data_IF_667105608793
#
_entry.id   IF_667105608793
#
_cell.length_a   1.000
_cell.length_b   1.000
_cell.length_c   1.000
_cell.angle_alpha   90.00
_cell.angle_beta   90.00
_cell.angle_gamma   90.00
#
_symmetry.space_group_name_H-M   'P 1'
#
loop_
_entity.id
_entity.type
_entity.pdbx_description
1 polymer ?
#
# COMPACT_ATOMS: atom_id res chain seq x y z
N UNK A 1 -20.92 -18.72 -3.79
CA UNK A 1 -20.31 -18.89 -2.14
C UNK A 1 -19.08 -20.24 -3.07
N UNK A 2 -19.64 -21.34 -3.79
CA UNK A 2 -18.43 -22.38 -4.01
C UNK A 2 -17.07 -22.08 -4.66
N UNK A 3 -17.15 -21.09 -5.69
CA UNK A 3 -15.92 -20.88 -6.66
C UNK A 3 -15.02 -19.79 -5.19
N UNK A 4 -15.86 -19.22 -4.88
CA UNK A 4 -14.76 -18.52 -3.48
C UNK A 4 -14.02 -19.54 -2.43
N UNK A 5 -14.34 -20.50 -2.12
CA UNK A 5 -14.50 -21.60 -1.33
C UNK A 5 -13.36 -22.67 -2.23
N UNK A 6 -13.61 -22.92 -3.08
CA UNK A 6 -12.59 -23.75 -3.92
C UNK A 6 -10.90 -22.79 -4.41
N UNK A 7 -11.12 -21.72 -4.88
CA UNK A 7 -10.29 -21.15 -4.84
C UNK A 7 -9.25 -20.87 -3.83
N UNK A 8 -9.97 -20.24 -2.54
CA UNK A 8 -8.78 -19.90 -1.38
C UNK A 8 -8.46 -21.37 -0.52
N UNK A 9 -9.72 -22.76 -0.63
CA UNK A 9 -8.74 -23.82 -0.41
C UNK A 9 -7.73 -24.26 -1.16
N UNK A 10 -7.92 -23.95 -2.37
CA UNK A 10 -6.85 -24.85 -4.19
C UNK A 10 -5.56 -23.84 -3.43
N UNK A 11 -5.32 -22.39 -3.62
CA UNK A 11 -4.43 -21.32 -3.54
C UNK A 11 -3.62 -22.06 -1.61
N UNK A 12 -4.83 -21.30 -1.04
CA UNK A 12 -3.98 -21.33 0.38
C UNK A 12 -3.48 -22.64 1.40
N UNK A 13 -4.30 -23.96 0.66
CA UNK A 13 -4.28 -24.96 1.29
C UNK A 13 -2.75 -25.76 -0.02
N UNK A 14 -2.85 -25.11 -0.95
CA UNK A 14 -1.82 -25.55 -1.73
C UNK A 14 0.07 -24.99 -0.96
N UNK A 15 -0.32 -24.02 -0.07
CA UNK A 15 0.93 -23.60 0.59
C UNK A 15 0.69 -23.42 1.95
N UNK A 16 -0.13 -23.97 2.91
CA UNK A 16 0.02 -24.18 4.36
C UNK A 16 1.10 -24.59 4.60
N UNK A 17 1.27 -23.62 5.81
CA UNK A 17 2.58 -23.93 6.59
C UNK A 17 3.85 -23.17 6.42
N UNK A 18 3.74 -22.99 4.76
CA UNK A 18 4.97 -22.00 4.00
C UNK A 18 4.73 -20.24 3.86
N UNK A 19 3.49 -19.84 3.95
CA UNK A 19 3.34 -18.43 3.55
C UNK A 19 2.33 -18.48 4.98
N UNK A 20 3.38 -17.16 5.86
CA UNK A 20 2.47 -16.45 6.85
C UNK A 20 1.38 -15.84 7.34
N UNK A 21 1.62 -14.74 6.16
CA UNK A 21 0.43 -14.09 5.70
C UNK A 21 -0.54 -13.69 4.42
N UNK A 22 -1.36 -13.73 4.59
CA UNK A 22 -2.30 -13.50 3.24
C UNK A 22 -3.05 -11.95 3.41
N UNK A 23 -3.22 -11.51 2.32
CA UNK A 23 -4.08 -10.36 1.70
C UNK A 23 -5.28 -11.10 1.02
N UNK A 24 -6.14 -11.54 2.05
CA UNK A 24 -7.33 -12.09 2.01
C UNK A 24 -8.35 -11.39 0.72
N UNK A 25 -8.57 -10.20 1.10
CA UNK A 25 -9.34 -9.38 0.68
C UNK A 25 -8.75 -7.86 0.33
N UNK A 26 -8.67 -8.04 -0.95
CA UNK A 26 -7.63 -6.55 -1.81
C UNK A 26 -8.71 -5.57 -1.99
N UNK A 27 -9.12 -4.12 -1.51
CA UNK A 27 -9.43 -2.74 -2.60
C UNK A 27 -11.10 -3.17 -2.25
N UNK A 28 -11.27 -3.53 -1.18
CA UNK A 28 -12.84 -3.70 -1.33
C UNK A 28 -13.49 -2.40 -0.90
N UNK A 29 -13.03 -1.50 -0.56
CA UNK A 29 -13.61 -0.05 -0.12
C UNK A 29 -13.27 0.90 -0.91
N UNK A 30 -14.19 1.50 -1.34
CA UNK A 30 -14.16 2.92 -2.10
C UNK A 30 -13.47 4.01 -1.82
N UNK A 31 -12.92 5.16 -1.94
CA UNK A 31 -12.91 6.36 -1.32
C UNK A 31 -13.67 7.07 -0.75
N UNK A 32 -14.90 6.83 -1.17
CA UNK A 32 -16.06 7.39 -0.43
C UNK A 32 -16.43 6.66 0.99
N UNK A 33 -15.90 5.50 1.12
CA UNK A 33 -16.29 4.69 2.23
C UNK A 33 -17.09 3.61 2.04
N UNK A 34 -17.70 3.17 0.96
CA UNK A 34 -18.72 2.13 0.68
C UNK A 34 -17.92 0.84 0.14
N UNK A 35 -18.45 0.00 -0.02
CA UNK A 35 -18.19 -1.03 -0.79
C UNK A 35 -17.98 -0.74 -2.21
N UNK A 36 -16.99 -1.56 -3.00
CA UNK A 36 -16.64 -1.22 -4.33
C UNK A 36 -18.03 -2.47 -4.89
N UNK A 37 -18.29 -2.10 -6.21
CA UNK A 37 -19.34 -2.66 -7.27
C UNK A 37 -18.59 -3.88 -7.55
N UNK A 38 -17.98 -4.80 -6.91
CA UNK A 38 -17.15 -6.06 -7.60
C UNK A 38 -18.07 -7.03 -8.02
N UNK A 39 -17.77 -8.05 -8.55
CA UNK A 39 -19.02 -9.30 -9.46
C UNK A 39 -19.00 -10.11 -8.01
N UNK A 40 -17.75 -9.62 -6.94
CA UNK A 40 -17.56 -10.22 -5.42
C UNK A 40 -18.84 -9.98 -5.19
N UNK A 41 -19.17 -8.60 -4.82
CA UNK A 41 -20.36 -8.07 -4.13
C UNK A 41 -21.09 -8.31 -4.96
N UNK A 42 -21.65 -8.06 -6.10
CA UNK A 42 -22.63 -7.97 -6.71
C UNK A 42 -23.36 -9.58 -6.73
N UNK A 43 -22.75 -10.74 -6.35
CA UNK A 43 -23.38 -11.19 -6.29
C UNK A 43 -23.54 -12.36 -4.92
N UNK A 44 -22.47 -11.89 -3.97
CA UNK A 44 -23.33 -12.57 -2.39
C UNK A 44 -23.38 -11.68 -1.63
N UNK A 45 -23.15 -9.84 -2.10
CA UNK A 45 -23.19 -9.07 -1.32
C UNK A 45 -21.95 -8.28 -0.37
N UNK A 46 -22.22 -7.86 0.64
CA UNK A 46 -21.78 -7.50 1.94
C UNK A 46 -20.79 -9.00 2.42
N UNK A 47 -21.67 -10.06 2.27
CA UNK A 47 -21.29 -11.28 2.86
C UNK A 47 -19.92 -11.95 2.37
N UNK A 48 -19.19 -11.06 0.90
CA UNK A 48 -18.38 -11.33 0.82
C UNK A 48 -17.26 -11.63 1.05
N UNK A 49 -16.58 -10.31 2.06
CA UNK A 49 -15.44 -10.46 2.88
C UNK A 49 -15.50 -11.31 4.48
N UNK A 50 -16.80 -11.67 4.41
CA UNK A 50 -17.29 -12.59 5.77
C UNK A 50 -16.71 -13.82 5.39
N UNK A 51 -16.99 -14.51 4.20
CA UNK A 51 -17.02 -15.45 3.65
C UNK A 51 -15.36 -15.90 3.49
N UNK A 52 -14.88 -14.85 2.54
CA UNK A 52 -13.45 -14.98 2.14
C UNK A 52 -12.62 -15.49 3.36
N UNK A 53 -12.86 -14.58 4.71
CA UNK A 53 -11.72 -14.60 5.87
C UNK A 53 -12.72 -16.60 6.40
N UNK A 54 -13.60 -16.61 6.57
CA UNK A 54 -14.15 -17.83 7.11
C UNK A 54 -13.32 -18.90 6.52
N UNK A 55 -13.30 -19.46 5.36
CA UNK A 55 -12.88 -20.14 4.26
C UNK A 55 -11.13 -19.68 4.43
N UNK A 56 -10.46 -18.70 4.32
CA UNK A 56 -9.21 -18.44 4.48
C UNK A 56 -8.70 -18.76 5.80
N UNK A 57 -9.51 -18.70 6.86
CA UNK A 57 -8.96 -19.44 8.42
C UNK A 57 -9.02 -20.91 8.36
N UNK A 58 -10.04 -21.45 7.72
CA UNK A 58 -10.14 -23.01 7.35
C UNK A 58 -9.26 -23.76 6.41
N UNK A 59 -8.82 -22.80 5.76
CA UNK A 59 -8.18 -22.86 4.74
C UNK A 59 -6.32 -23.38 4.84
N UNK A 60 -5.86 -22.49 6.32
CA UNK A 60 -4.42 -22.62 6.85
C UNK A 60 -5.46 -21.37 8.08
N UNK A 61 -5.13 -21.98 9.52
CA UNK A 61 -5.47 -22.10 10.65
C UNK A 61 -4.40 -20.66 11.18
N UNK A 62 -3.12 -21.21 10.95
CA UNK A 62 -2.06 -20.45 11.17
C UNK A 62 -1.74 -19.12 10.04
N UNK A 63 -2.05 -18.71 9.38
CA UNK A 63 -1.33 -18.00 8.70
C UNK A 63 -1.71 -16.75 8.98
N UNK A 64 -1.05 -15.95 9.06
CA UNK A 64 -1.60 -14.33 9.14
C UNK A 64 -2.87 -13.50 8.24
N UNK A 65 -4.15 -13.15 8.89
CA UNK A 65 -5.39 -12.77 7.48
C UNK A 65 -5.29 -11.11 7.82
N UNK A 66 -4.88 -10.39 6.35
CA UNK A 66 -5.09 -8.92 6.28
C UNK A 66 -6.19 -8.47 5.17
N UNK A 67 -6.34 -7.70 5.64
CA UNK A 67 -7.34 -6.43 4.24
C UNK A 67 -5.96 -5.77 3.91
N UNK A 68 -5.99 -5.41 2.70
CA UNK A 68 -5.00 -4.63 2.04
C UNK A 68 -5.50 -3.41 1.02
N UNK A 69 -5.56 -2.27 1.15
CA UNK A 69 -6.17 -1.23 0.16
C UNK A 69 -5.28 -0.08 0.33
N UNK A 70 -5.47 0.89 -0.73
CA UNK A 70 -5.19 1.95 -1.52
C UNK A 70 -5.76 3.14 -0.31
N UNK A 71 -5.27 4.70 -0.74
CA UNK A 71 -6.30 5.85 -0.53
C UNK A 71 -6.53 5.65 0.93
N UNK A 72 -6.24 4.95 1.80
CA UNK A 72 -6.73 5.03 3.64
C UNK A 72 -6.18 6.24 4.03
N UNK A 73 -5.88 7.36 3.09
CA UNK A 73 -5.63 8.61 3.74
C UNK A 73 -6.84 9.65 3.75
N UNK A 74 -7.79 8.77 2.72
CA UNK A 74 -9.03 9.55 2.96
C UNK A 74 -10.24 9.13 3.52
N UNK A 75 -10.23 10.20 4.40
CA UNK A 75 -11.42 10.04 5.55
C UNK A 75 -12.56 8.90 5.60
N UNK A 76 -13.42 8.91 4.89
CA UNK A 76 -14.37 8.42 4.23
C UNK A 76 -13.88 7.12 4.03
N UNK A 77 -12.84 6.80 3.49
CA UNK A 77 -12.05 5.53 2.97
C UNK A 77 -12.12 5.03 4.24
N UNK A 78 -10.71 5.16 5.03
CA UNK A 78 -10.70 4.40 6.50
C UNK A 78 -11.58 4.31 7.44
N UNK A 79 -12.58 5.05 7.11
CA UNK A 79 -13.89 4.48 8.10
C UNK A 79 -14.56 3.56 7.84
N UNK A 80 -14.82 3.12 6.50
CA UNK A 80 -15.62 1.96 6.05
C UNK A 80 -14.52 0.97 6.33
N UNK A 81 -12.65 1.38 6.50
CA UNK A 81 -12.18 -0.07 6.76
C UNK A 81 -12.48 -0.22 8.03
N UNK A 82 -12.40 0.33 8.73
CA UNK A 82 -13.04 0.32 10.35
C UNK A 82 -14.09 -0.35 10.50
N UNK A 83 -15.15 -0.24 9.80
CA UNK A 83 -16.60 -0.35 9.94
C UNK A 83 -16.40 -2.34 9.31
N UNK A 84 -15.64 -2.41 8.36
CA UNK A 84 -15.36 -3.88 7.92
C UNK A 84 -14.78 -4.61 8.49
N UNK A 85 -13.72 -4.06 9.37
CA UNK A 85 -12.74 -4.48 10.21
C UNK A 85 -13.67 -4.95 12.01
N UNK A 86 -14.02 -4.25 12.31
CA UNK A 86 -15.49 -4.29 13.40
C UNK A 86 -16.43 -5.22 12.82
N UNK A 87 -16.93 -5.20 12.01
CA UNK A 87 -18.31 -6.16 11.39
C UNK A 87 -17.73 -7.89 11.92
N UNK A 88 -16.55 -7.68 10.86
CA UNK A 88 -15.79 -9.23 10.81
C UNK A 88 -15.39 -9.57 12.37
N UNK A 89 -14.73 -8.43 13.57
CA UNK A 89 -14.66 -8.81 14.55
C UNK A 89 -15.58 -9.11 15.45
N UNK A 90 -16.60 -8.75 15.16
CA UNK A 90 -18.21 -8.53 15.83
C UNK A 90 -18.48 -10.10 15.78
N UNK A 91 -18.59 -10.64 14.39
CA UNK A 91 -18.86 -11.69 13.50
C UNK A 91 -17.82 -13.14 14.70
N UNK A 92 -16.72 -12.99 15.16
CA UNK A 92 -15.93 -14.09 15.32
C UNK A 92 -14.96 -14.27 14.50
N UNK A 93 -14.68 -13.50 13.62
CA UNK A 93 -13.78 -13.61 12.56
C UNK A 93 -12.41 -13.00 13.54
N UNK A 94 -11.83 -13.48 13.48
CA UNK A 94 -9.86 -12.89 13.85
C UNK A 94 -9.60 -12.37 12.49
N UNK A 95 -9.26 -11.63 12.17
CA UNK A 95 -8.32 -10.56 11.47
C UNK A 95 -7.22 -9.89 12.23
N UNK A 96 -5.92 -10.52 11.60
CA UNK A 96 -4.68 -10.53 11.81
C UNK A 96 -4.04 -8.65 11.30
N UNK A 97 -3.80 -8.23 10.73
CA UNK A 97 -3.56 -6.93 10.46
C UNK A 97 -4.32 -6.20 9.14
N UNK A 98 -4.34 -4.74 9.29
CA UNK A 98 -4.61 -4.12 8.15
C UNK A 98 -3.50 -3.67 7.46
N UNK A 99 -2.96 -3.94 5.82
CA UNK A 99 -2.05 -3.29 5.00
C UNK A 99 -2.77 -2.13 4.30
N UNK A 100 -1.69 -1.07 4.55
CA UNK A 100 -1.62 0.31 3.93
C UNK A 100 -0.72 -0.10 2.80
N UNK A 101 -1.64 0.11 1.56
CA UNK A 101 -0.40 0.03 0.44
C UNK A 101 0.53 0.89 0.37
N UNK A 102 0.38 2.57 0.83
CA UNK A 102 1.15 3.63 0.68
C UNK A 102 1.86 3.55 -0.47
N UNK A 103 1.05 3.50 -1.52
CA UNK A 103 0.87 4.12 -2.98
C UNK A 103 1.18 5.74 -2.85
N UNK A 104 2.22 7.11 -2.73
CA UNK A 104 2.11 7.97 -2.25
C UNK A 104 2.83 8.89 -3.33
N UNK A 105 2.42 10.24 -3.10
CA UNK A 105 3.83 11.25 -4.03
C UNK A 105 4.16 12.07 -2.90
N UNK A 106 5.35 12.77 -3.70
CA UNK A 106 6.13 13.77 -3.16
C UNK A 106 5.24 14.56 -2.23
N UNK A 107 3.85 15.21 -2.73
CA UNK A 107 2.91 16.26 -1.77
C UNK A 107 1.58 15.78 -1.27
N UNK A 108 1.39 14.41 -1.48
CA UNK A 108 0.38 13.60 -1.02
C UNK A 108 0.63 12.16 -0.64
N UNK A 109 -0.45 11.69 0.62
CA UNK A 109 -0.69 12.56 1.88
C UNK A 109 0.08 13.64 2.46
N UNK A 110 -0.62 14.41 2.95
CA UNK A 110 0.49 15.41 4.16
C UNK A 110 0.85 14.48 5.34
N UNK A 111 1.69 14.64 5.94
CA UNK A 111 2.54 14.00 6.94
C UNK A 111 1.27 13.66 8.34
N UNK A 112 0.39 14.87 8.51
CA UNK A 112 -0.63 15.12 9.16
C UNK A 112 -1.55 14.11 9.03
N UNK A 113 -2.21 13.88 7.53
CA UNK A 113 -3.34 13.10 7.69
C UNK A 113 -2.96 11.51 7.39
N UNK A 114 -1.31 11.12 7.01
CA UNK A 114 -0.87 9.51 7.55
C UNK A 114 -0.89 9.38 8.67
N UNK A 115 -0.47 10.48 9.93
CA UNK A 115 -0.31 10.32 11.16
C UNK A 115 -1.66 9.70 12.04
N UNK A 116 -2.66 10.57 11.13
CA UNK A 116 -3.80 10.75 11.78
C UNK A 116 -4.85 9.09 11.37
N UNK A 117 -4.49 9.26 10.17
CA UNK A 117 -5.23 7.72 9.74
C UNK A 117 -4.84 6.25 10.54
N UNK A 118 -3.27 6.97 10.74
CA UNK A 118 -2.44 5.41 11.24
C UNK A 118 -2.76 5.09 12.90
N UNK A 119 -2.72 6.48 13.61
CA UNK A 119 -3.38 6.68 14.95
C UNK A 119 -5.09 6.15 15.17
N UNK A 120 -5.62 6.67 14.40
CA UNK A 120 -6.80 6.06 13.89
C UNK A 120 -7.21 4.27 13.56
N UNK A 121 -6.51 4.10 12.55
CA UNK A 121 -6.51 2.51 12.37
C UNK A 121 -5.96 1.66 13.71
N UNK A 122 -5.08 2.06 14.39
CA UNK A 122 -4.65 1.44 15.57
C UNK A 122 -5.08 1.58 16.47
N UNK A 123 -6.94 2.23 16.60
CA UNK A 123 -7.64 1.44 17.83
C UNK A 123 -8.22 0.21 17.50
N UNK A 124 -7.75 -0.29 16.18
CA UNK A 124 -8.92 -1.44 15.65
C UNK A 124 -8.36 -2.98 16.83
N UNK A 125 -7.61 -2.40 17.58
CA UNK A 125 -6.42 -3.81 18.31
C UNK A 125 -6.15 -5.23 16.90
N UNK A 126 -5.52 -4.61 15.94
CA UNK A 126 -5.15 -5.24 14.98
C UNK A 126 -3.68 -4.65 14.44
N UNK A 127 -2.75 -5.87 13.86
CA UNK A 127 -1.45 -5.41 13.47
C UNK A 127 -1.81 -4.34 12.39
N UNK A 128 -1.03 -2.83 12.15
CA UNK A 128 -1.05 -2.38 10.93
C UNK A 128 0.56 -2.56 10.12
N UNK A 129 0.44 -2.91 8.47
CA UNK A 129 1.59 -2.65 7.59
C UNK A 129 1.66 -2.07 6.84
N UNK A 130 2.25 -1.32 6.16
CA UNK A 130 2.58 -0.25 4.81
C UNK A 130 3.63 -1.98 4.42
N UNK A 131 2.78 -2.14 2.58
CA UNK A 131 2.97 -3.12 2.27
C UNK A 131 3.17 -2.82 0.66
N UNK A 132 2.80 -1.56 0.42
CA UNK A 132 3.62 -1.60 -1.02
C UNK A 132 4.23 -0.25 -1.23
N UNK A 133 4.91 0.19 -0.61
CA UNK A 133 5.15 1.70 -0.03
C UNK A 133 6.20 1.97 -1.51
N UNK A 134 5.37 2.81 -2.21
CA UNK A 134 6.67 4.14 -3.10
C UNK A 134 5.85 5.35 -3.32
N UNK A 135 6.88 6.40 -4.08
CA UNK A 135 6.97 7.33 -3.09
C UNK A 135 6.69 8.30 -5.10
N UNK A 136 5.91 8.04 -6.10
CA UNK A 136 6.04 9.24 -7.07
C UNK A 136 6.69 10.59 -7.23
N UNK A 137 7.20 10.57 -8.33
CA UNK A 137 8.34 11.75 -8.39
C UNK A 137 7.25 12.72 -9.38
N UNK A 138 6.30 11.92 -10.14
CA UNK A 138 5.56 12.85 -10.86
C UNK A 138 4.09 13.20 -10.52
N UNK A 139 3.62 14.04 -11.30
CA UNK A 139 2.29 14.47 -10.94
C UNK A 139 1.12 13.34 -11.08
N UNK A 140 0.21 13.27 -9.79
CA UNK A 140 -0.85 11.92 -9.63
C UNK A 140 -1.72 12.04 -10.79
N UNK A 141 -2.63 11.54 -11.57
CA UNK A 141 -3.08 11.15 -12.78
C UNK A 141 -4.25 9.97 -12.88
N UNK A 142 -4.85 10.60 -11.60
CA UNK A 142 -6.41 10.01 -11.34
C UNK A 142 -7.45 9.73 -12.16
N UNK A 143 -7.51 10.83 -13.04
CA UNK A 143 -8.48 11.47 -14.03
C UNK A 143 -8.32 10.04 -15.80
N UNK A 144 -7.59 9.31 -15.48
CA UNK A 144 -7.02 8.66 -16.92
C UNK A 144 -7.48 7.15 -16.84
N UNK A 145 -7.74 6.52 -17.52
CA UNK A 145 -7.88 5.08 -17.68
C UNK A 145 -6.76 4.16 -17.49
N UNK A 146 -6.97 3.14 -16.70
CA UNK A 146 -5.55 2.65 -16.81
C UNK A 146 -5.03 1.87 -18.00
N UNK A 147 -3.62 1.92 -18.31
CA UNK A 147 -2.89 1.58 -19.33
C UNK A 147 -2.91 2.85 -20.21
N UNK A 148 -3.89 3.93 -20.33
CA UNK A 148 -3.98 4.86 -20.88
C UNK A 148 -2.27 5.44 -22.02
N UNK A 149 -1.80 5.35 -22.79
CA UNK A 149 -0.69 5.48 -23.50
C UNK A 149 -0.46 6.99 -23.38
N UNK A 150 0.42 7.70 -22.88
CA UNK A 150 1.38 9.23 -22.98
C UNK A 150 1.14 9.55 -24.08
N UNK A 151 1.55 8.74 -25.16
CA UNK A 151 2.16 9.50 -26.22
C UNK A 151 0.53 9.74 -27.01
N UNK A 152 -0.96 9.76 -27.28
CA UNK A 152 -1.67 9.61 -27.52
C UNK A 152 -2.18 11.05 -26.47
N UNK A 153 -1.77 11.96 -25.67
CA UNK A 153 -1.91 12.61 -25.06
C UNK A 153 -1.10 13.88 -26.07
N UNK A 154 -2.10 15.48 -25.39
CA UNK A 154 -0.98 16.64 -26.20
C UNK A 154 0.30 16.57 -25.06
N UNK A 155 1.14 17.36 -26.37
CA UNK A 155 2.92 17.86 -25.93
C UNK A 155 2.80 18.28 -24.29
N UNK A 156 2.00 19.22 -24.47
CA UNK A 156 1.84 19.69 -22.64
C UNK A 156 1.62 18.83 -21.71
N UNK A 157 0.69 17.78 -21.70
CA UNK A 157 0.46 16.50 -21.10
C UNK A 157 1.60 15.52 -20.89
N UNK A 158 1.99 15.40 -21.90
CA UNK A 158 2.97 14.78 -22.04
C UNK A 158 4.13 14.98 -21.04
N UNK A 159 4.68 16.37 -21.11
CA UNK A 159 5.89 16.95 -20.51
C UNK A 159 5.51 16.73 -19.29
N UNK A 160 3.64 17.44 -18.36
CA UNK A 160 3.11 16.97 -17.11
C UNK A 160 3.66 15.90 -16.33
N UNK A 161 3.02 14.99 -17.67
CA UNK A 161 3.06 13.60 -16.76
C UNK A 161 4.34 12.55 -16.96
N UNK A 162 5.71 13.14 -18.07
CA UNK A 162 6.52 12.57 -17.72
C UNK A 162 7.66 13.85 -17.87
N UNK A 163 7.85 14.66 -16.84
CA UNK A 163 8.92 15.59 -16.65
C UNK A 163 10.04 15.19 -16.52
N UNK A 164 10.54 14.23 -16.70
CA UNK A 164 11.45 13.33 -16.36
C UNK A 164 12.57 12.26 -16.92
N UNK A 165 12.21 12.24 -18.76
CA UNK A 165 12.35 11.02 -19.40
C UNK A 165 13.65 10.76 -18.94
N UNK A 166 15.40 11.55 -19.01
CA UNK A 166 16.22 11.42 -19.05
C UNK A 166 16.83 11.39 -17.49
N UNK A 167 16.38 11.33 -16.58
CA UNK A 167 16.80 11.08 -15.42
C UNK A 167 16.23 12.82 -14.09
N UNK A 168 15.95 12.52 -13.21
CA UNK A 168 15.48 13.49 -12.04
C UNK A 168 16.49 14.37 -12.02
N UNK A 169 16.06 15.81 -11.59
CA UNK A 169 16.70 17.05 -10.90
C UNK A 169 17.48 16.46 -9.30
N UNK A 170 18.35 17.41 -9.28
CA UNK A 170 19.15 17.08 -7.62
C UNK A 170 18.02 17.42 -6.86
N UNK A 171 17.31 18.59 -7.57
CA UNK A 171 16.20 18.98 -5.79
C UNK A 171 14.96 18.23 -6.26
N UNK A 172 14.48 17.56 -7.30
CA UNK A 172 13.43 16.01 -6.83
C UNK A 172 14.06 15.12 -6.26
N UNK A 173 15.46 14.85 -6.58
CA UNK A 173 16.03 13.59 -5.50
C UNK A 173 16.12 14.03 -3.88
N UNK A 174 16.55 15.41 -3.87
CA UNK A 174 16.20 16.26 -2.25
C UNK A 174 14.73 16.16 -2.05
N UNK A 175 13.68 16.21 -2.53
CA UNK A 175 12.53 15.92 -2.56
C UNK A 175 12.23 14.83 -1.88
N UNK A 176 12.35 13.38 -2.95
CA UNK A 176 11.86 12.58 -2.52
C UNK A 176 12.79 12.05 -1.09
N UNK A 177 14.01 12.37 -0.69
CA UNK A 177 14.57 12.43 0.04
C UNK A 177 14.16 12.48 1.27
N UNK A 178 13.12 13.85 1.18
CA UNK A 178 12.91 14.48 2.46
C UNK A 178 11.13 13.81 2.91
N UNK A 179 10.64 13.33 1.79
CA UNK A 179 9.68 12.64 2.05
C UNK A 179 9.51 11.37 2.33
N UNK A 180 10.14 10.54 2.09
CA UNK A 180 11.06 9.20 2.52
C UNK A 180 11.41 9.14 3.72
N UNK A 181 12.24 10.30 4.31
CA UNK A 181 12.20 10.77 5.97
C UNK A 181 11.42 11.26 6.54
N UNK A 182 10.44 11.58 6.13
CA UNK A 182 8.67 12.22 6.89
C UNK A 182 8.71 11.21 7.38
N UNK A 183 8.38 9.84 5.94
CA UNK A 183 7.30 8.53 6.28
C UNK A 183 8.06 8.08 7.00
N UNK A 184 9.23 7.73 7.19
CA UNK A 184 10.21 6.38 8.05
C UNK A 184 10.20 7.07 9.50
N UNK A 185 10.12 8.49 10.08
CA UNK A 185 9.87 9.18 11.07
C UNK A 185 8.46 9.13 11.69
N UNK A 186 7.85 8.95 10.75
CA UNK A 186 6.00 8.52 11.03
C UNK A 186 6.10 6.78 12.03
N UNK A 187 6.68 6.00 10.77
CA UNK A 187 6.64 4.34 10.45
C UNK A 187 7.36 4.37 11.92
N UNK A 188 8.67 4.90 12.09
CA UNK A 188 9.30 4.63 13.67
C UNK A 188 8.67 5.57 14.80
N UNK A 189 8.03 5.83 14.78
CA UNK A 189 7.02 6.73 15.83
C UNK A 189 6.08 5.66 16.16
N UNK A 190 5.48 5.14 14.95
CA UNK A 190 4.22 3.81 15.55
C UNK A 190 4.58 2.76 15.28
N UNK A 191 6.10 2.27 15.47
CA UNK A 191 7.03 0.74 15.14
C UNK A 191 6.43 -0.03 16.36
N UNK A 192 5.64 -0.09 17.52
CA UNK A 192 4.97 -0.93 18.34
C UNK A 192 3.47 -1.37 17.58
N UNK A 193 2.90 -0.96 16.53
CA UNK A 193 1.42 -0.87 16.03
C UNK A 193 1.83 -0.96 14.46
N UNK A 194 2.93 -0.51 13.67
CA UNK A 194 3.30 -0.95 12.68
C UNK A 194 4.27 -2.50 12.65
N UNK A 195 3.92 -3.61 11.67
CA UNK A 195 4.61 -4.85 12.09
C UNK A 195 5.71 -5.35 10.87
N UNK A 196 5.26 -4.33 9.78
CA UNK A 196 6.24 -4.19 8.39
C UNK A 196 5.81 -3.05 7.90
N UNK A 197 7.23 -2.69 6.75
CA UNK A 197 7.21 -1.77 6.18
C UNK A 197 7.84 -2.82 4.45
N UNK A 198 7.22 -2.76 3.70
CA UNK A 198 7.60 -3.57 2.18
C UNK A 198 7.59 -2.21 1.52
N UNK A 199 8.38 -2.94 0.19
CA UNK A 199 8.75 -1.39 -0.86
C UNK A 199 7.79 -2.20 -1.80
N UNK A 200 7.14 -1.69 -2.41
CA UNK A 200 6.65 -1.85 -4.06
C UNK A 200 7.28 -2.96 -4.83
N UNK A 201 8.50 -2.14 -5.13
CA UNK A 201 9.63 -2.43 -6.10
C UNK A 201 10.75 -2.53 -5.19
N UNK A 202 12.01 -2.88 -6.15
CA UNK A 202 13.23 -3.54 -5.87
C UNK A 202 13.92 -1.98 -6.61
N UNK A 203 13.97 -1.47 -7.40
CA UNK A 203 14.31 -0.11 -8.10
C UNK A 203 13.54 0.21 -9.38
N UNK A 204 13.26 1.47 -9.30
CA UNK A 204 12.92 2.28 -10.29
C UNK A 204 12.41 1.78 -11.55
N UNK A 205 13.15 1.09 -12.45
CA UNK A 205 12.86 0.53 -13.87
C UNK A 205 11.86 -0.74 -13.37
N UNK A 206 12.15 -0.99 -12.51
CA UNK A 206 10.98 -2.46 -11.64
C UNK A 206 9.65 -1.82 -11.59
N UNK A 207 9.71 -0.58 -11.30
CA UNK A 207 8.33 0.00 -10.63
C UNK A 207 7.21 0.19 -11.68
N UNK A 208 5.96 -0.49 -11.15
CA UNK A 208 4.44 0.02 -11.68
C UNK A 208 4.16 1.44 -12.44
N UNK A 209 4.62 2.58 -11.59
CA UNK A 209 4.78 3.84 -11.78
C UNK A 209 5.20 4.04 -13.40
N UNK A 210 5.91 3.36 -14.13
CA UNK A 210 6.54 3.49 -15.42
C UNK A 210 5.22 3.41 -15.90
N UNK A 211 4.55 2.56 -16.06
CA UNK A 211 3.45 1.89 -16.94
C UNK A 211 1.99 2.20 -16.05
N UNK A 212 1.71 2.51 -15.28
CA UNK A 212 0.34 2.45 -14.59
C UNK A 212 0.31 4.12 -14.24
N UNK A 213 -0.86 4.66 -13.96
CA UNK A 213 -2.21 4.52 -14.82
C UNK A 213 -1.80 4.86 -16.48
N UNK A 214 -0.24 5.56 -16.81
CA UNK A 214 -0.57 6.11 -17.75
C UNK A 214 0.75 5.37 -18.38
N UNK A 215 0.98 5.11 -19.62
CA UNK A 215 2.12 3.89 -19.59
C UNK A 215 2.98 4.78 -20.32
N UNK A 216 4.54 4.42 -20.33
CA UNK A 216 5.66 4.47 -21.54
C UNK A 216 6.01 6.09 -20.61
N UNK A 217 6.30 6.32 -18.95
CA UNK A 217 6.65 7.30 -18.50
C UNK A 217 7.65 6.53 -17.73
N UNK A 218 8.63 7.54 -16.84
CA UNK A 218 9.90 7.36 -16.50
C UNK A 218 9.79 8.44 -14.97
N UNK A 219 8.89 7.65 -13.97
CA UNK A 219 9.51 7.67 -12.83
C UNK A 219 10.09 6.86 -11.72
N UNK A 220 10.31 7.52 -10.83
CA UNK A 220 11.80 7.57 -9.59
C UNK A 220 11.14 7.54 -8.51
N UNK A 221 10.26 6.12 -8.39
CA UNK A 221 9.59 6.36 -6.38
C UNK A 221 10.75 4.90 -5.99
N UNK A 222 11.71 4.65 -5.88
CA UNK A 222 12.08 3.77 -5.23
C UNK A 222 13.26 4.32 -4.56
N UNK A 223 14.40 3.38 -3.89
CA UNK A 223 15.37 3.66 -2.71
C UNK A 223 16.41 3.29 -3.61
N UNK A 224 16.32 2.87 -4.95
CA UNK A 224 17.37 2.28 -5.75
C UNK A 224 17.03 2.71 -7.09
N UNK A 225 18.09 3.20 -7.96
CA UNK A 225 18.43 3.80 -9.33
C UNK A 225 17.99 2.48 -10.39
N UNK A 226 18.04 3.03 -11.74
CA UNK A 226 17.49 1.85 -12.59
C UNK A 226 19.45 1.21 -12.99
N UNK A 227 20.23 1.91 -12.24
CA UNK A 227 21.53 0.94 -12.10
C UNK A 227 21.80 0.02 -11.08
N UNK A 228 20.80 -0.12 -10.30
CA UNK A 228 20.80 -0.75 -8.86
C UNK A 228 21.82 0.37 -7.70
N UNK A 229 22.12 1.55 -7.64
CA UNK A 229 22.92 2.30 -7.37
C UNK A 229 21.63 2.83 -6.10
N UNK A 230 22.02 2.78 -4.66
CA UNK A 230 21.74 3.29 -3.81
C UNK A 230 21.59 4.98 -4.42
N UNK A 231 19.88 5.24 -4.33
CA UNK A 231 19.46 7.06 -4.07
C UNK A 231 19.90 7.65 -2.76
N UNK A 232 20.01 9.03 -2.38
CA UNK A 232 19.91 9.75 -1.20
C UNK A 232 18.69 8.75 -0.24
N UNK A 233 17.45 8.76 -0.79
CA UNK A 233 16.52 8.36 -0.02
C UNK A 233 17.13 7.41 0.62
N UNK A 234 18.03 5.79 0.34
CA UNK A 234 18.24 5.03 1.27
C UNK A 234 18.58 5.56 2.33
N UNK A 235 19.84 6.34 1.88
CA UNK A 235 20.36 6.89 3.49
C UNK A 235 19.57 7.21 4.44
N UNK A 236 18.70 8.01 3.87
CA UNK A 236 18.02 8.99 4.66
C UNK A 236 17.33 8.00 5.77
N UNK A 237 16.41 6.45 5.28
CA UNK A 237 15.84 5.62 5.73
C UNK A 237 16.62 4.64 6.59
N UNK A 238 17.85 4.57 6.49
CA UNK A 238 18.96 3.80 6.51
C UNK A 238 19.57 4.50 8.19
N UNK A 239 19.30 5.77 7.87
CA UNK A 239 19.71 6.55 9.04
C UNK A 239 18.49 6.51 10.05
N UNK A 240 17.48 6.92 9.91
CA UNK A 240 16.20 7.01 10.55
C UNK A 240 16.35 4.88 11.71
N UNK A 241 17.06 4.18 10.86
CA UNK A 241 16.75 2.89 11.85
C UNK A 241 17.96 2.35 12.87
N UNK A 242 19.37 3.20 12.00
CA UNK A 242 20.51 3.14 12.86
C UNK A 242 20.40 4.39 14.09
N UNK A 243 19.88 5.19 14.25
CA UNK A 243 19.84 6.36 15.54
C UNK A 243 19.16 5.31 16.80
N UNK A 244 18.68 4.73 16.71
CA UNK A 244 18.54 3.58 17.79
C UNK A 244 19.53 2.41 18.01
N UNK A 245 20.62 2.30 17.34
CA UNK A 245 21.88 1.04 17.56
C UNK A 245 22.75 1.97 18.70
N UNK A 246 23.02 3.70 18.45
CA UNK A 246 23.82 4.48 19.51
C UNK A 246 23.04 4.55 20.72
N UNK A 247 21.50 4.63 21.08
CA UNK A 247 20.86 5.31 22.10
C UNK A 247 20.17 3.52 22.97
N UNK A 248 20.84 2.61 22.58
CA UNK A 248 20.64 1.11 23.38
C UNK A 248 21.75 0.92 23.70
N UNK A 249 22.95 1.17 23.36
CA UNK A 249 24.15 1.38 23.73
C UNK A 249 25.13 2.13 24.68
N UNK A 250 24.05 3.10 25.54
CA UNK A 250 24.44 4.02 26.19
C UNK A 250 23.44 4.20 27.44
#
# INVERSE_FOLDING_TARGET
LERMKEHIFTVMGRYRGRIHGWDVVNEAILPDGKYRNSKWFEIIGEDHVLKAYEYARQADPDAQLYYNDYNMWKKPQYEGVIRLVQDLQSKGVQIDGVGIQGHWGLDYPTVTEIEGFIATLSTLGVKLMITELDVSVIPYTEDYDWGTDISTLSAELQKKFDPYPDGTPESVQQDLTKRYDELFAIFHKHRQKIGRVTFWAIHDEQSWRNYMPLSTRTDYPMLFDRQLQPKPAFDAVVKRWQSRQSKLNR
#
